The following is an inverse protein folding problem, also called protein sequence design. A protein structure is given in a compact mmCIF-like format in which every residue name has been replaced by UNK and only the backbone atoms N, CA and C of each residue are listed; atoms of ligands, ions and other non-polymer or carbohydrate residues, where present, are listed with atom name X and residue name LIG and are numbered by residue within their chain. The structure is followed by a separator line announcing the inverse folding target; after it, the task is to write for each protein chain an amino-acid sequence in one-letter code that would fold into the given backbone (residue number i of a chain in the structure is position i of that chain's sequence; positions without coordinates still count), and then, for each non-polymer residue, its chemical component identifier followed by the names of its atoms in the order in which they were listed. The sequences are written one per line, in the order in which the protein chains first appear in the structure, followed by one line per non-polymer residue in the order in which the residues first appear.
data_IF_693681859017
#
_entry.id   IF_693681859017
#
_cell.length_a   1.000
_cell.length_b   1.000
_cell.length_c   1.000
_cell.angle_alpha   90.00
_cell.angle_beta   90.00
_cell.angle_gamma   90.00
#
_symmetry.space_group_name_H-M   'P 1'
#
loop_
_entity.id
_entity.type
_entity.pdbx_description
1 polymer ?
#
# COMPACT_ATOMS: atom_id res chain seq x y z
N UNK A 1 -3.24 -7.61 19.40
CA UNK A 1 -3.74 -6.92 19.37
C UNK A 1 -3.44 -5.43 18.54
N UNK A 2 -3.82 -4.15 17.55
CA UNK A 2 -3.21 -3.01 17.29
C UNK A 2 -2.45 -2.24 18.18
N UNK A 3 -3.73 -1.92 19.06
CA UNK A 3 -3.71 -0.89 20.13
C UNK A 3 -2.37 -1.77 21.31
N UNK A 4 -1.98 -2.68 21.27
CA UNK A 4 -1.00 -2.96 22.33
C UNK A 4 0.44 -2.83 21.27
N UNK A 5 0.94 -2.35 20.13
CA UNK A 5 1.45 -2.38 19.73
C UNK A 5 2.77 -1.23 20.05
N UNK A 6 4.15 -1.42 20.52
CA UNK A 6 5.04 -0.47 20.56
C UNK A 6 4.90 0.49 19.97
N UNK A 7 4.68 0.72 18.66
CA UNK A 7 4.64 1.86 17.86
C UNK A 7 3.43 1.95 17.28
N UNK A 8 2.56 2.45 17.08
CA UNK A 8 1.27 3.43 16.84
C UNK A 8 1.25 2.84 14.88
N UNK A 9 0.22 1.44 14.50
CA UNK A 9 -0.21 0.90 13.85
C UNK A 9 -1.48 1.66 13.27
N UNK A 10 -1.37 1.54 12.11
CA UNK A 10 -2.88 1.51 10.85
C UNK A 10 -2.92 0.96 10.08
N UNK A 11 -3.85 -0.02 9.81
CA UNK A 11 -3.97 -0.66 8.70
C UNK A 11 -5.17 -0.06 7.96
N UNK A 12 -5.31 0.14 6.42
CA UNK A 12 -6.46 0.12 5.53
C UNK A 12 -7.07 -0.81 4.86
N UNK A 13 -8.19 -0.85 5.20
CA UNK A 13 -9.03 -1.94 4.12
C UNK A 13 -9.92 -1.13 3.51
N UNK A 14 -10.67 -2.01 2.55
CA UNK A 14 -12.26 -1.10 1.66
C UNK A 14 -13.32 -2.42 2.24
N UNK A 15 -14.41 -1.43 2.90
CA UNK A 15 -15.40 -2.06 3.26
C UNK A 15 -16.41 -2.31 1.63
N UNK A 16 -16.38 -3.65 1.33
CA UNK A 16 -16.76 -3.84 0.25
C UNK A 16 -18.35 -3.42 -0.60
N UNK A 17 -19.02 -3.40 0.60
CA UNK A 17 -20.63 -2.45 0.27
C UNK A 17 -20.24 -1.34 0.60
N UNK A 18 -19.63 -0.72 0.85
CA UNK A 18 -19.60 1.08 0.83
C UNK A 18 -18.53 1.71 0.24
N UNK A 19 -17.51 0.79 -0.42
CA UNK A 19 -16.42 1.50 -1.80
C UNK A 19 -15.82 2.30 -0.33
N UNK A 20 -15.86 2.59 0.94
CA UNK A 20 -14.93 3.12 1.92
C UNK A 20 -13.74 2.95 2.53
N UNK A 21 -12.75 3.32 2.31
CA UNK A 21 -11.69 3.19 3.30
C UNK A 21 -11.64 3.04 4.48
N UNK A 22 -11.36 1.60 5.61
CA UNK A 22 -11.63 2.00 6.82
C UNK A 22 -9.84 1.74 7.72
N UNK A 23 -9.73 2.58 8.51
CA UNK A 23 -8.42 2.47 9.21
C UNK A 23 -8.72 1.94 9.94
N UNK A 24 -8.05 0.61 9.93
CA UNK A 24 -7.70 -0.48 11.39
C UNK A 24 -7.15 0.34 12.44
N UNK A 25 -7.04 0.61 13.80
CA UNK A 25 -6.00 1.13 14.69
C UNK A 25 -6.24 0.17 16.06
N UNK A 26 -7.21 -0.84 15.98
CA UNK A 26 -7.68 -1.47 17.30
C UNK A 26 -7.81 -2.82 16.92
N UNK A 27 -7.80 -4.13 17.54
CA UNK A 27 -8.48 -5.39 17.43
C UNK A 27 -7.26 -6.12 16.97
N UNK A 28 -7.57 -7.56 16.34
CA UNK A 28 -6.99 -8.18 16.15
C UNK A 28 -6.30 -7.85 14.65
N UNK A 29 -4.71 -7.99 14.85
CA UNK A 29 -3.63 -7.47 13.43
C UNK A 29 -3.78 -8.17 12.45
N UNK A 30 -3.54 -9.65 12.93
CA UNK A 30 -3.68 -10.45 11.65
C UNK A 30 -4.75 -10.30 10.63
N UNK A 31 -6.07 -10.18 11.28
CA UNK A 31 -7.67 -10.00 10.51
C UNK A 31 -7.41 -8.84 9.93
N UNK A 32 -7.09 -8.05 10.18
CA UNK A 32 -7.04 -6.30 9.95
C UNK A 32 -5.93 -6.61 8.67
N UNK A 33 -4.69 -7.27 8.57
CA UNK A 33 -4.06 -7.14 7.41
C UNK A 33 -4.55 -8.19 6.60
N UNK A 34 -4.78 -9.33 7.00
CA UNK A 34 -5.54 -10.26 6.21
C UNK A 34 -6.80 -9.27 5.34
N UNK A 35 -7.60 -8.48 5.60
CA UNK A 35 -8.26 -7.79 4.90
C UNK A 35 -7.75 -6.52 4.10
N UNK A 36 -6.99 -6.18 4.46
CA UNK A 36 -5.63 -5.09 3.90
C UNK A 36 -5.21 -5.70 2.88
N UNK A 37 -4.73 -7.14 2.64
CA UNK A 37 -4.27 -7.43 1.49
C UNK A 37 -5.26 -8.99 1.06
N UNK A 38 -6.53 -8.38 0.96
CA UNK A 38 -7.41 -9.58 0.18
C UNK A 38 -7.76 -9.18 -1.00
N UNK A 39 -6.85 -9.11 -2.06
CA UNK A 39 -7.43 -8.65 -3.65
C UNK A 39 -8.43 -8.90 -4.05
N UNK A 40 -9.35 -8.41 -5.24
CA UNK A 40 -10.34 -9.02 -5.36
C UNK A 40 -9.93 -9.97 -6.58
N UNK A 41 -10.29 -11.18 -6.53
CA UNK A 41 -10.13 -12.03 -7.39
C UNK A 41 -9.26 -12.91 -7.34
N UNK A 42 -8.52 -12.75 -6.34
CA UNK A 42 -7.52 -13.40 -5.97
C UNK A 42 -7.76 -14.33 -4.18
N UNK A 43 -8.45 -13.40 -3.76
CA UNK A 43 -9.08 -13.78 -2.14
C UNK A 43 -10.22 -13.52 -2.20
N UNK A 44 -10.72 -14.48 -1.04
CA UNK A 44 -12.27 -14.14 -0.83
C UNK A 44 -11.61 -12.71 0.64
N UNK A 45 -12.93 -12.24 0.50
CA UNK A 45 -13.21 -11.06 0.96
C UNK A 45 -13.18 -11.48 2.64
N UNK A 46 -12.32 -10.40 3.56
CA UNK A 46 -12.13 -11.00 4.64
C UNK A 46 -13.43 -10.42 5.76
N UNK A 47 -14.09 -11.31 6.47
CA UNK A 47 -15.29 -10.78 7.30
C UNK A 47 -14.72 -10.30 8.87
N UNK A 48 -15.09 -9.28 9.20
CA UNK A 48 -14.43 -8.21 10.36
C UNK A 48 -15.85 -7.28 11.09
N UNK A 49 -16.21 -7.81 11.95
CA UNK A 49 -17.78 -7.63 12.76
C UNK A 49 -18.95 -7.54 11.95
N UNK A 50 -18.91 -8.45 10.88
CA UNK A 50 -19.99 -8.76 10.17
C UNK A 50 -19.77 -8.09 8.73
N UNK A 51 -18.83 -7.41 8.89
CA UNK A 51 -18.92 -6.70 7.16
C UNK A 51 -17.86 -7.32 6.88
N UNK A 52 -17.76 -7.11 5.16
CA UNK A 52 -16.97 -7.52 4.10
C UNK A 52 -15.76 -6.72 3.88
N UNK A 53 -14.57 -6.68 3.85
CA UNK A 53 -13.45 -6.12 3.75
C UNK A 53 -12.33 -6.51 2.29
N UNK A 54 -11.85 -5.89 1.66
CA UNK A 54 -11.06 -6.31 0.32
C UNK A 54 -9.76 -5.30 0.40
N UNK A 55 -8.92 -5.67 -0.32
CA UNK A 55 -7.48 -4.71 -0.31
C UNK A 55 -7.93 -3.22 -0.43
N UNK A 56 -7.12 -2.46 0.43
CA UNK A 56 -6.70 -1.24 0.85
C UNK A 56 -6.10 -0.50 -0.08
N UNK A 57 -5.91 -0.73 -0.81
CA UNK A 57 -4.99 -0.20 -2.63
C UNK A 57 -6.08 0.16 -3.33
N UNK A 58 -8.02 -0.61 -3.22
CA UNK A 58 -8.56 0.04 -3.70
C UNK A 58 -8.82 1.45 -3.43
N UNK A 59 -8.91 1.81 -2.01
CA UNK A 59 -8.74 3.39 -2.32
C UNK A 59 -7.53 4.39 -1.76
N UNK A 60 -6.54 3.56 -1.40
CA UNK A 60 -5.05 4.07 -1.10
C UNK A 60 -4.30 2.96 -0.97
N UNK A 61 -3.37 3.28 -2.13
CA UNK A 61 -2.45 2.31 -2.30
C UNK A 61 -1.34 2.26 -1.31
N UNK A 62 -0.94 3.62 -1.40
CA UNK A 62 0.25 4.57 -0.52
C UNK A 62 -0.85 5.39 0.31
N UNK A 63 -1.02 4.66 1.55
CA UNK A 63 -2.05 5.66 2.19
C UNK A 63 -1.68 6.64 3.17
N UNK A 64 -0.79 8.02 2.39
CA UNK A 64 -0.31 9.48 3.06
C UNK A 64 -1.55 9.93 3.91
N UNK A 65 -2.71 10.38 3.35
CA UNK A 65 -4.25 11.25 4.00
C UNK A 65 -4.31 9.87 5.33
N UNK A 66 -4.08 8.86 5.43
CA UNK A 66 -4.33 8.18 6.40
C UNK A 66 -3.30 8.35 7.71
N UNK A 67 -2.17 8.26 7.30
CA UNK A 67 -0.72 8.42 7.81
C UNK A 67 -1.04 9.91 9.08
N UNK A 68 -1.84 10.62 8.16
CA UNK A 68 -2.06 12.35 8.37
C UNK A 68 -3.48 12.33 9.33
N UNK A 69 -4.14 11.38 9.38
CA UNK A 69 -5.32 11.47 10.32
C UNK A 69 -4.69 10.68 11.37
N UNK A 70 -3.78 9.98 11.56
CA UNK A 70 -2.67 9.64 12.80
C UNK A 70 -2.43 10.33 13.49
N UNK A 71 -1.92 11.78 12.68
CA UNK A 71 -1.44 12.63 13.19
C UNK A 71 0.17 12.83 12.98
N UNK A 72 0.22 12.36 11.69
CA UNK A 72 1.77 12.14 11.50
C UNK A 72 2.20 13.53 10.73
N UNK A 73 2.84 14.45 11.53
CA UNK A 73 3.34 15.29 11.32
C UNK A 73 5.17 15.56 10.13
N UNK A 74 5.37 14.50 10.06
CA UNK A 74 6.23 14.42 8.71
C UNK A 74 5.75 12.74 8.43
N UNK A 75 5.54 12.87 6.99
CA UNK A 75 5.21 11.24 6.04
C UNK A 75 6.21 10.74 5.48
N UNK A 76 6.46 9.73 5.59
CA UNK A 76 7.89 9.12 4.40
C UNK A 76 6.82 7.97 3.81
N UNK A 77 6.56 8.44 2.25
CA UNK A 77 5.38 7.30 1.73
C UNK A 77 6.97 6.47 1.09
N UNK A 78 6.51 4.72 0.98
CA UNK A 78 6.97 4.02 0.30
C UNK A 78 6.05 3.53 -1.05
N UNK A 79 6.52 4.20 -2.42
CA UNK A 79 5.64 3.67 -3.58
C UNK A 79 6.67 2.35 -3.80
N UNK A 80 5.90 1.55 -3.97
CA UNK A 80 6.11 -0.02 -4.76
C UNK A 80 5.31 0.13 -6.13
N UNK A 81 4.35 0.71 -6.54
CA UNK A 81 3.36 0.74 -7.65
C UNK A 81 4.43 0.83 -8.34
N UNK A 82 4.78 0.40 -9.58
CA UNK A 82 5.73 -0.19 -10.64
C UNK A 82 4.54 0.52 -11.79
N UNK A 83 5.36 1.35 -12.86
CA UNK A 83 5.03 1.55 -14.25
C UNK A 83 3.92 -0.03 -14.87
N UNK A 84 2.89 0.38 -15.37
CA UNK A 84 1.82 -1.10 -16.04
C UNK A 84 3.22 -1.79 -17.10
N UNK A 85 3.87 -2.40 -16.68
CA UNK A 85 4.42 -3.01 -17.91
C UNK A 85 3.60 -3.75 -18.72
N UNK A 86 3.78 -3.73 -20.46
CA UNK A 86 3.18 -4.28 -21.17
C UNK A 86 3.60 -6.14 -20.66
N UNK A 87 2.89 -6.28 -19.73
CA UNK A 87 1.99 -7.85 -19.20
C UNK A 87 0.98 -7.86 -20.48
N UNK A 88 0.92 -8.89 -21.27
CA UNK A 88 -0.15 -9.03 -22.02
C UNK A 88 -1.54 -9.51 -21.14
N UNK A 89 -1.98 -8.67 -21.05
CA UNK A 89 -3.27 -8.56 -19.96
C UNK A 89 -4.57 -9.96 -20.75
N UNK A 90 -4.12 -10.61 -21.21
CA UNK A 90 -5.29 -12.01 -22.07
C UNK A 90 -6.13 -12.30 -20.87
N UNK A 91 -7.16 -12.38 -21.63
CA UNK A 91 -8.21 -12.80 -20.81
C UNK A 91 -9.01 -12.17 -19.56
N UNK A 92 -10.33 -12.06 -19.33
CA UNK A 92 -11.03 -11.21 -18.33
C UNK A 92 -10.26 -10.81 -17.29
N UNK A 93 -9.51 -11.96 -16.57
CA UNK A 93 -9.18 -11.53 -15.39
C UNK A 93 -7.75 -10.49 -15.25
N UNK A 94 -6.86 -11.12 -16.40
CA UNK A 94 -5.75 -9.96 -16.54
C UNK A 94 -6.40 -8.71 -17.01
N UNK A 95 -7.16 -8.36 -17.68
CA UNK A 95 -7.82 -7.43 -17.52
C UNK A 95 -8.03 -6.53 -16.44
N UNK A 96 -9.38 -7.38 -15.68
CA UNK A 96 -9.73 -6.64 -14.80
C UNK A 96 -7.98 -6.23 -13.67
N UNK A 97 -7.39 -6.89 -13.34
CA UNK A 97 -6.40 -6.53 -12.71
C UNK A 97 -5.68 -5.50 -13.31
N UNK A 98 -5.30 -5.26 -14.22
CA UNK A 98 -4.71 -4.03 -15.03
C UNK A 98 -5.46 -3.18 -14.83
N UNK A 99 -6.93 -2.50 -15.06
CA UNK A 99 -7.72 -1.62 -14.50
C UNK A 99 -7.53 -1.86 -13.51
N UNK A 100 -7.49 -2.19 -12.17
CA UNK A 100 -7.35 -2.02 -10.93
C UNK A 100 -5.91 -0.86 -10.97
N UNK A 101 -4.84 -1.65 -11.72
CA UNK A 101 -3.91 -1.03 -10.96
C UNK A 101 -3.46 -0.16 -11.98
N UNK A 102 -3.85 0.53 -12.63
CA UNK A 102 -4.00 2.26 -13.72
C UNK A 102 -5.11 2.99 -12.43
N UNK A 103 -6.19 2.02 -11.62
CA UNK A 103 -7.26 3.47 -10.75
C UNK A 103 -5.89 3.10 -9.77
N UNK A 104 -5.30 2.31 -9.12
CA UNK A 104 -4.63 2.41 -8.12
C UNK A 104 -3.37 3.41 -8.48
N UNK A 105 -2.99 3.73 -9.65
CA UNK A 105 -1.94 5.00 -9.81
C UNK A 105 -2.14 6.05 -9.66
N UNK A 106 -3.75 6.02 -10.48
CA UNK A 106 -4.48 7.23 -10.54
C UNK A 106 -4.41 8.17 -9.20
N UNK A 107 -4.81 6.80 -8.46
CA UNK A 107 -5.04 7.46 -6.61
C UNK A 107 -3.61 7.80 -6.00
N UNK A 108 -2.69 7.40 -6.24
CA UNK A 108 -1.19 7.29 -6.03
C UNK A 108 -1.14 8.55 -6.40
N UNK A 109 -0.70 9.30 -7.32
CA UNK A 109 -0.22 10.41 -7.71
C UNK A 109 -0.85 11.63 -6.63
N UNK A 110 -2.46 11.51 -6.76
CA UNK A 110 -3.04 12.45 -5.68
C UNK A 110 -2.65 12.00 -4.52
N UNK A 111 -2.58 11.20 -3.79
CA UNK A 111 -2.38 10.65 -2.30
C UNK A 111 -0.96 11.06 -2.23
N UNK A 112 0.27 10.62 -2.57
CA UNK A 112 1.65 11.19 -2.55
C UNK A 112 1.98 12.72 -2.76
N UNK A 113 1.47 13.43 -3.24
CA UNK A 113 1.09 15.07 -3.19
C UNK A 113 1.30 15.44 -1.40
N UNK A 114 0.74 14.88 -0.46
CA UNK A 114 0.45 14.81 1.10
C UNK A 114 1.54 13.93 1.43
N UNK A 115 2.84 13.53 0.85
CA UNK A 115 3.94 13.23 1.93
C UNK A 115 5.25 14.04 1.33
N UNK A 116 5.87 13.93 2.83
CA UNK A 116 6.79 14.78 2.71
C UNK A 116 7.71 14.21 1.75
N UNK A 117 8.73 12.87 1.92
CA UNK A 117 9.31 12.62 1.18
C UNK A 117 8.56 10.99 0.64
N UNK A 118 8.94 11.33 -0.64
CA UNK A 118 8.50 9.58 -1.61
C UNK A 118 10.29 8.55 -1.53
N UNK A 119 9.62 7.76 -1.09
CA UNK A 119 10.94 6.89 -1.41
C UNK A 119 10.03 5.88 -2.59
N UNK A 120 10.70 5.45 -3.74
CA UNK A 120 10.44 4.40 -4.79
C UNK A 120 11.47 3.87 -5.36
N UNK A 121 11.62 2.40 -5.14
CA UNK A 121 12.18 1.47 -5.35
C UNK A 121 12.29 1.13 -7.01
N UNK A 122 13.18 0.97 -7.38
CA UNK A 122 13.11 0.55 -8.84
C UNK A 122 12.94 -1.08 -9.21
N UNK A 123 11.56 -0.83 -9.00
CA UNK A 123 10.91 -2.60 -9.21
C UNK A 123 10.89 -2.85 -10.57
N UNK A 124 11.94 -2.72 -11.96
CA UNK A 124 11.24 -2.90 -12.81
C UNK A 124 10.96 -4.51 -13.44
N UNK A 125 9.99 -4.63 -13.55
CA UNK A 125 9.63 -6.34 -14.33
C UNK A 125 9.55 -7.15 -13.10
N UNK A 126 9.21 -6.67 -12.34
CA UNK A 126 9.03 -7.65 -10.88
C UNK A 126 7.29 -7.64 -10.75
N UNK A 127 6.90 -8.97 -11.07
CA UNK A 127 5.34 -9.19 -11.13
C UNK A 127 4.90 -8.86 -9.17
N UNK A 128 3.80 -8.82 -9.13
CA UNK A 128 3.38 -8.63 -7.47
C UNK A 128 3.30 -10.03 -7.14
N UNK A 129 3.38 -11.19 -7.52
CA UNK A 129 3.80 -12.54 -7.38
C UNK A 129 5.04 -13.60 -7.08
N UNK A 130 5.83 -12.27 -7.61
CA UNK A 130 6.98 -12.95 -8.03
C UNK A 130 8.22 -12.87 -6.92
N UNK A 131 7.84 -13.98 -6.02
CA UNK A 131 8.75 -14.02 -4.91
C UNK A 131 10.14 -14.57 -5.20
N UNK A 132 10.64 -14.70 -6.41
CA UNK A 132 12.20 -15.61 -6.16
C UNK A 132 12.82 -13.81 -6.38
N UNK A 133 12.60 -12.73 -6.76
CA UNK A 133 13.13 -11.62 -7.32
C UNK A 133 13.08 -10.60 -5.72
N UNK A 134 12.47 -11.39 -4.78
CA UNK A 134 12.54 -10.81 -3.67
C UNK A 134 13.98 -10.28 -3.00
N UNK A 135 15.46 -10.82 -3.37
CA UNK A 135 16.07 -10.25 -2.90
C UNK A 135 16.76 -8.74 -3.59
N UNK A 136 16.42 -8.70 -4.98
CA UNK A 136 16.51 -7.61 -5.86
C UNK A 136 15.65 -6.21 -5.35
N UNK A 137 14.62 -7.50 -5.21
CA UNK A 137 13.18 -6.07 -4.28
C UNK A 137 14.08 -5.15 -2.99
N UNK A 138 14.32 -6.31 -2.30
CA UNK A 138 14.87 -5.32 -0.53
C UNK A 138 15.97 -4.87 -1.26
N UNK A 139 17.22 -4.94 -2.27
CA UNK A 139 18.15 -4.01 -2.34
C UNK A 139 17.49 -2.90 -3.04
N UNK A 140 16.72 -2.77 -3.92
CA UNK A 140 16.07 -1.65 -4.82
C UNK A 140 15.93 -0.95 -3.45
N UNK A 141 14.94 -1.32 -2.68
CA UNK A 141 13.82 -0.27 -1.63
C UNK A 141 15.52 0.49 -0.97
N UNK A 142 16.60 -0.12 -0.33
CA UNK A 142 17.45 -0.01 0.65
C UNK A 142 18.36 1.08 -0.43
N UNK A 143 18.60 0.93 -1.58
CA UNK A 143 19.02 1.74 -2.71
C UNK A 143 18.15 2.83 -2.74
N UNK A 144 16.99 2.69 -2.90
CA UNK A 144 16.39 3.72 -3.09
C UNK A 144 15.63 5.13 -1.56
N UNK A 145 16.26 4.05 0.08
CA UNK A 145 15.58 4.63 0.73
C UNK A 145 17.12 5.71 0.79
N UNK A 146 18.22 5.01 0.40
CA UNK A 146 19.52 6.00 0.88
C UNK A 146 19.89 7.07 -0.07
N UNK A 147 19.16 6.57 -0.98
CA UNK A 147 19.06 8.24 -1.91
C UNK A 147 18.11 9.44 -1.14
N UNK A 148 17.53 9.21 -0.60
CA UNK A 148 16.56 10.14 0.01
C UNK A 148 17.04 9.99 1.76
N UNK A 149 18.14 9.61 2.33
CA UNK A 149 19.26 9.85 3.25
C UNK A 149 18.91 11.37 3.68
N UNK A 150 19.73 12.24 2.96
CA UNK A 150 20.11 13.63 3.46
C UNK A 150 18.43 14.55 3.81
N UNK A 151 17.64 14.27 2.51
CA UNK A 151 16.74 14.84 3.01
C UNK A 151 15.95 14.61 4.23
N UNK A 152 15.58 13.05 4.37
CA UNK A 152 15.07 12.37 5.56
C UNK A 152 15.57 13.30 7.05
N UNK A 153 16.78 13.32 6.90
CA UNK A 153 18.01 13.86 8.13
C UNK A 153 17.81 15.24 8.58
N UNK A 154 17.66 16.26 6.93
CA UNK A 154 16.78 17.12 6.92
C UNK A 154 15.82 17.79 7.83
N UNK A 155 15.24 16.52 7.08
CA UNK A 155 13.66 17.13 7.48
C UNK A 155 13.40 16.73 8.83
N UNK A 156 13.86 15.69 9.51
CA UNK A 156 14.29 15.77 10.94
C UNK A 156 15.17 16.36 11.89
N UNK A 157 15.37 17.28 11.41
CA UNK A 157 17.00 18.11 11.83
C UNK A 157 18.09 17.28 12.57
N UNK A 158 17.81 16.46 12.42
CA UNK A 158 19.10 15.65 13.03
C UNK A 158 20.64 15.19 11.96
#
# INVERSE_FOLDING_TARGET
SIEQMRIPLGIVATELQSGKGVLFRTGNTGLAVRASCSVPGVFQPAVISGKEYVDGGLVAPVPVSYARQMGATLVIAVNISSEPVHQDASGTFGILQQTISIMQRSINEYELKGADIVIQPQLKQMGGSDFKSRNAAILAGEAAAQAQMALIKEKLKI
#
